data_IF_191291599037
#
_entry.id   IF_191291599037
#
_cell.length_a   1.000
_cell.length_b   1.000
_cell.length_c   1.000
_cell.angle_alpha   90.00
_cell.angle_beta   90.00
_cell.angle_gamma   90.00
#
_symmetry.space_group_name_H-M   'P 1'
#
loop_
_entity.id
_entity.type
_entity.pdbx_description
1 polymer ?
#
# COMPACT_ATOMS: atom_id res chain seq x y z
N UNK A 1 -7.27 -23.27 -8.85
CA UNK A 1 -8.88 -23.61 -8.58
C UNK A 1 -9.42 -21.80 -7.74
N UNK A 2 -10.66 -21.95 -8.76
CA UNK A 2 -11.18 -20.28 -7.33
C UNK A 2 -11.14 -20.93 -5.92
N UNK A 3 -11.10 -19.56 -5.01
CA UNK A 3 -11.23 -19.92 -3.66
C UNK A 3 -12.64 -19.20 -3.29
N UNK A 4 -13.48 -19.70 -2.26
CA UNK A 4 -14.40 -18.87 -2.11
C UNK A 4 -13.91 -18.12 -0.69
N UNK A 5 -14.40 -16.98 -0.68
CA UNK A 5 -14.34 -15.68 0.35
C UNK A 5 -15.52 -15.32 0.77
N UNK A 6 -15.74 -15.34 2.27
CA UNK A 6 -16.68 -15.05 2.99
C UNK A 6 -16.44 -13.19 2.47
N UNK A 7 -17.62 -12.68 3.22
CA UNK A 7 -17.57 -11.13 3.11
C UNK A 7 -18.27 -10.68 4.49
N UNK A 8 -17.72 -9.26 5.10
CA UNK A 8 -18.74 -8.86 5.96
C UNK A 8 -18.37 -7.02 6.30
N UNK A 9 -19.47 -6.38 6.38
CA UNK A 9 -19.37 -5.03 6.41
C UNK A 9 -19.75 -4.96 7.89
N UNK A 10 -18.73 -4.16 8.46
CA UNK A 10 -19.02 -3.37 10.17
C UNK A 10 -18.97 -2.14 9.59
N UNK A 11 -19.86 -1.50 10.21
CA UNK A 11 -20.06 0.41 10.17
C UNK A 11 -21.17 0.51 11.26
N UNK A 12 -21.09 2.12 11.44
CA UNK A 12 -22.21 2.07 12.12
C UNK A 12 -23.19 2.60 10.99
N UNK A 13 -24.87 1.98 11.84
CA UNK A 13 -26.03 1.94 10.89
C UNK A 13 -27.22 2.45 11.82
N UNK A 14 -28.21 3.11 11.83
CA UNK A 14 -29.55 2.92 12.09
C UNK A 14 -30.54 1.69 11.30
N UNK A 15 -30.59 0.59 12.28
CA UNK A 15 -31.23 -0.22 11.76
C UNK A 15 -32.64 -0.49 12.95
N UNK A 16 -33.47 -1.39 12.20
CA UNK A 16 -34.49 -1.62 13.25
C UNK A 16 -34.08 -2.11 14.52
N UNK A 17 -33.08 -2.77 14.45
CA UNK A 17 -33.12 -3.81 15.43
C UNK A 17 -31.76 -3.35 16.58
N UNK A 18 -30.62 -2.52 15.82
CA UNK A 18 -29.70 -1.84 16.59
C UNK A 18 -29.19 -0.54 16.04
N UNK A 19 -28.91 0.29 17.34
CA UNK A 19 -28.07 2.04 16.92
C UNK A 19 -26.23 1.41 17.37
N UNK A 20 -25.54 1.80 16.41
CA UNK A 20 -24.15 1.69 16.53
C UNK A 20 -23.59 0.91 15.64
N UNK A 21 -22.70 1.07 16.16
CA UNK A 21 -21.54 0.04 15.39
C UNK A 21 -21.53 -1.70 15.69
N UNK A 22 -21.60 -1.85 14.26
CA UNK A 22 -22.06 -3.39 14.03
C UNK A 22 -22.00 -3.92 12.76
N UNK A 23 -21.98 -5.47 12.72
CA UNK A 23 -21.77 -6.06 11.50
C UNK A 23 -23.77 -5.56 10.64
N UNK A 24 -23.54 -4.73 9.67
CA UNK A 24 -24.55 -4.41 9.10
C UNK A 24 -25.08 -5.24 8.05
N UNK A 25 -23.90 -5.94 7.14
CA UNK A 25 -24.11 -6.86 5.98
C UNK A 25 -22.93 -8.14 6.26
N UNK A 26 -23.48 -9.25 5.89
CA UNK A 26 -22.74 -10.52 5.99
C UNK A 26 -22.63 -12.01 5.27
N UNK A 27 -22.08 -11.99 4.22
CA UNK A 27 -22.58 -13.40 3.53
C UNK A 27 -23.05 -14.53 4.44
N UNK A 28 -23.42 -15.63 3.95
CA UNK A 28 -24.37 -16.87 4.49
C UNK A 28 -23.29 -17.85 5.14
N UNK A 29 -22.14 -17.62 5.14
CA UNK A 29 -21.06 -18.22 5.72
C UNK A 29 -20.71 -17.75 6.35
N UNK A 30 -20.38 -16.16 6.86
CA UNK A 30 -20.35 -15.87 8.03
C UNK A 30 -21.11 -16.47 9.55
N UNK A 31 -20.84 -17.29 10.18
CA UNK A 31 -21.31 -17.82 11.96
C UNK A 31 -21.46 -16.35 12.68
N UNK A 32 -22.16 -16.46 13.69
CA UNK A 32 -22.51 -15.53 15.10
C UNK A 32 -20.91 -15.68 16.09
N UNK A 33 -20.29 -16.83 15.65
CA UNK A 33 -19.21 -16.81 16.57
C UNK A 33 -17.95 -15.57 15.77
N UNK A 34 -18.03 -15.84 14.03
CA UNK A 34 -17.01 -14.33 13.44
C UNK A 34 -17.52 -13.33 13.83
N UNK A 35 -19.01 -13.16 13.93
CA UNK A 35 -19.60 -11.86 13.92
C UNK A 35 -19.30 -11.41 15.19
N UNK A 36 -19.07 -12.08 16.75
CA UNK A 36 -18.48 -11.67 18.07
C UNK A 36 -16.98 -11.11 17.87
N UNK A 37 -16.57 -11.95 16.85
CA UNK A 37 -14.79 -11.90 16.60
C UNK A 37 -14.64 -10.89 15.89
N UNK A 38 -15.20 -10.43 15.08
CA UNK A 38 -15.12 -9.38 14.12
C UNK A 38 -15.39 -7.67 14.81
N UNK A 39 -16.81 -8.44 15.75
CA UNK A 39 -16.92 -6.72 16.38
C UNK A 39 -15.71 -6.97 17.49
N UNK A 40 -14.98 -7.34 17.74
CA UNK A 40 -13.82 -7.20 18.91
C UNK A 40 -12.46 -6.57 17.78
N UNK A 41 -12.29 -7.12 16.94
CA UNK A 41 -11.29 -6.63 15.83
C UNK A 41 -11.39 -5.01 15.34
N UNK A 42 -12.57 -5.24 14.63
CA UNK A 42 -13.20 -3.73 13.91
C UNK A 42 -13.30 -2.91 14.36
N UNK A 43 -13.07 -1.70 13.96
CA UNK A 43 -12.76 -0.19 14.87
C UNK A 43 -14.02 0.35 14.72
N UNK A 44 -14.33 1.02 15.82
CA UNK A 44 -15.59 1.83 16.19
C UNK A 44 -15.54 3.12 15.50
N UNK A 45 -16.19 4.27 16.35
CA UNK A 45 -15.92 5.71 15.67
C UNK A 45 -14.68 6.05 16.58
N UNK A 46 -14.09 7.42 15.62
CA UNK A 46 -12.83 8.11 15.75
C UNK A 46 -11.24 6.61 15.83
N UNK A 47 -11.76 5.73 15.59
CA UNK A 47 -10.59 5.04 15.48
C UNK A 47 -9.70 5.03 14.58
N UNK A 48 -9.50 5.77 13.62
CA UNK A 48 -8.68 5.78 12.59
C UNK A 48 -7.65 7.01 13.00
N UNK A 49 -6.31 6.90 12.67
CA UNK A 49 -5.30 7.68 12.94
C UNK A 49 -5.08 9.36 12.53
N UNK A 50 -5.73 9.13 11.18
CA UNK A 50 -6.02 9.86 10.18
C UNK A 50 -8.12 10.31 9.71
N UNK A 51 -8.36 11.53 10.02
CA UNK A 51 -9.52 12.19 9.95
C UNK A 51 -9.41 12.56 8.47
N UNK A 52 -8.52 12.14 7.95
CA UNK A 52 -8.95 13.02 6.16
C UNK A 52 -9.67 11.82 5.75
N UNK A 53 -10.38 12.26 4.58
CA UNK A 53 -11.55 10.96 3.60
C UNK A 53 -10.64 10.06 2.70
N UNK A 54 -8.99 10.29 2.69
CA UNK A 54 -8.52 9.16 1.84
C UNK A 54 -7.76 8.51 2.71
N UNK A 55 -7.62 8.90 3.84
CA UNK A 55 -7.24 7.79 5.22
C UNK A 55 -7.62 6.45 4.84
N UNK A 56 -7.45 5.17 5.27
CA UNK A 56 -7.53 3.93 5.05
C UNK A 56 -6.70 3.40 5.97
N UNK A 57 -7.16 1.61 6.15
CA UNK A 57 -6.30 1.04 7.18
C UNK A 57 -6.07 -0.39 6.52
N UNK A 58 -5.54 -0.92 6.47
CA UNK A 58 -5.14 -2.47 6.02
C UNK A 58 -4.92 -3.01 7.36
N UNK A 59 -5.70 -4.22 7.47
CA UNK A 59 -5.96 -4.46 9.12
C UNK A 59 -5.80 -6.32 8.81
N UNK A 60 -5.08 -7.33 9.74
CA UNK A 60 -5.04 -8.56 9.19
C UNK A 60 -4.93 -9.09 10.64
N UNK A 61 -6.23 -10.49 10.78
CA UNK A 61 -6.11 -10.85 12.13
C UNK A 61 -6.77 -12.18 12.07
N UNK A 62 -6.57 -13.36 13.40
CA UNK A 62 -7.65 -14.35 13.34
C UNK A 62 -8.62 -14.19 13.53
N UNK A 63 -9.49 -15.54 13.00
CA UNK A 63 -11.15 -15.17 13.88
C UNK A 63 -11.08 -16.72 13.89
N UNK A 64 -11.05 -16.77 15.53
CA UNK A 64 -11.29 -18.15 15.49
C UNK A 64 -9.85 -19.23 15.40
N UNK A 65 -9.91 -20.09 15.34
CA UNK A 65 -8.95 -21.16 15.25
C UNK A 65 -8.35 -21.66 13.75
N UNK A 66 -9.02 -21.25 12.34
CA UNK A 66 -9.62 -21.76 11.42
C UNK A 66 -9.91 -21.05 10.31
N UNK A 67 -9.75 -19.84 10.66
CA UNK A 67 -10.11 -18.39 9.49
C UNK A 67 -8.67 -17.65 10.05
N UNK A 68 -8.96 -16.72 8.78
CA UNK A 68 -8.40 -15.41 9.20
C UNK A 68 -9.17 -13.98 8.17
N UNK A 69 -9.31 -13.16 8.89
CA UNK A 69 -9.68 -11.77 8.07
C UNK A 69 -8.62 -10.50 7.75
N UNK A 70 -9.00 -10.19 6.35
CA UNK A 70 -8.06 -9.33 6.03
C UNK A 70 -9.19 -8.12 5.82
N UNK A 71 -9.14 -6.91 5.92
CA UNK A 71 -10.27 -5.54 6.24
C UNK A 71 -9.24 -4.60 5.78
N UNK A 72 -10.07 -3.87 5.28
CA UNK A 72 -9.97 -2.64 4.75
C UNK A 72 -10.76 -1.63 5.53
N UNK A 73 -10.74 -0.57 6.11
CA UNK A 73 -11.24 0.57 7.16
C UNK A 73 -10.77 1.95 6.22
N UNK A 74 -11.87 2.43 5.98
CA UNK A 74 -12.09 3.98 5.62
C UNK A 74 -12.80 4.71 6.29
N UNK A 75 -12.07 5.89 6.25
CA UNK A 75 -13.36 7.36 6.91
C UNK A 75 -14.80 7.49 6.02
N UNK A 76 -15.83 7.11 6.42
CA UNK A 76 -17.12 7.05 5.99
C UNK A 76 -17.24 8.80 6.10
N UNK A 77 -18.82 8.81 6.02
CA UNK A 77 -19.60 10.57 6.27
C UNK A 77 -19.29 10.67 7.53
N UNK A 78 -19.68 12.11 7.80
CA UNK A 78 -20.11 12.38 9.36
C UNK A 78 -21.39 11.25 9.74
N UNK A 79 -20.87 11.09 11.43
CA UNK A 79 -21.45 10.43 12.22
C UNK A 79 -22.63 10.67 12.63
N UNK A 80 -23.63 9.72 12.42
CA UNK A 80 -25.72 10.66 12.96
C UNK A 80 -25.29 10.31 14.07
N UNK A 81 -24.47 10.24 15.29
CA UNK A 81 -24.80 10.41 16.62
C UNK A 81 -24.30 11.44 17.13
N UNK A 82 -24.07 12.73 16.68
CA UNK A 82 -24.31 13.79 17.01
C UNK A 82 -22.93 14.08 18.43
N UNK A 83 -22.38 12.56 18.10
CA UNK A 83 -20.79 13.13 18.52
C UNK A 83 -19.84 13.69 18.37
N UNK A 84 -19.86 13.87 17.28
CA UNK A 84 -18.66 14.92 16.22
C UNK A 84 -17.99 13.51 15.60
N UNK A 85 -17.42 13.71 14.41
CA UNK A 85 -15.91 12.71 14.05
C UNK A 85 -16.89 12.17 12.60
N UNK A 86 -15.98 11.10 11.70
CA UNK A 86 -16.71 10.63 10.97
C UNK A 86 -16.97 9.30 11.39
N UNK A 87 -18.03 8.23 10.47
CA UNK A 87 -18.24 6.83 10.36
C UNK A 87 -17.46 6.88 9.93
N UNK A 88 -17.18 5.07 10.22
CA UNK A 88 -15.43 4.53 10.03
C UNK A 88 -16.53 3.24 9.43
N UNK A 89 -15.70 2.71 8.34
CA UNK A 89 -17.00 1.87 7.02
C UNK A 89 -15.75 1.03 7.56
N UNK A 90 -16.09 -1.03 7.95
CA UNK A 90 -14.82 -1.78 7.67
C UNK A 90 -15.41 -2.76 6.49
N UNK A 91 -14.83 -3.02 5.23
CA UNK A 91 -14.88 -4.50 4.82
C UNK A 91 -13.89 -5.27 5.44
N UNK A 92 -14.48 -6.72 5.47
CA UNK A 92 -13.81 -7.70 5.96
C UNK A 92 -14.14 -9.21 5.14
N UNK A 93 -12.50 -9.63 4.82
CA UNK A 93 -12.42 -10.98 3.45
C UNK A 93 -12.44 -12.14 4.65
N UNK A 94 -13.12 -12.89 4.77
CA UNK A 94 -12.54 -14.01 5.83
C UNK A 94 -12.92 -15.22 5.00
N UNK A 95 -11.55 -15.87 5.05
CA UNK A 95 -11.12 -16.75 4.37
C UNK A 95 -10.40 -18.09 5.18
N UNK A 96 -11.08 -19.45 5.34
CA UNK A 96 -10.50 -20.45 5.93
C UNK A 96 -8.83 -20.47 5.62
N UNK A 97 -8.18 -21.17 6.70
CA UNK A 97 -6.56 -21.81 6.83
C UNK A 97 -6.30 -22.29 5.99
N UNK A 98 -7.01 -23.11 5.32
CA UNK A 98 -6.06 -24.59 3.94
C UNK A 98 -6.85 -23.46 2.68
N UNK A 99 -7.46 -22.67 2.75
CA UNK A 99 -7.75 -21.99 1.42
C UNK A 99 -6.64 -20.57 1.62
N UNK A 100 -6.55 -20.25 2.59
CA UNK A 100 -5.26 -19.03 2.76
C UNK A 100 -3.98 -19.25 2.32
N UNK A 101 -3.64 -20.78 2.45
CA UNK A 101 -2.14 -21.43 2.44
C UNK A 101 -2.42 -21.53 0.87
N UNK A 102 -3.49 -21.27 -0.23
CA UNK A 102 -3.52 -21.06 -1.42
C UNK A 102 -2.96 -19.64 -1.71
N UNK A 103 -3.31 -18.62 -0.88
CA UNK A 103 -2.68 -17.22 -1.16
C UNK A 103 -0.97 -17.13 -0.19
N UNK A 104 -0.44 -18.25 -0.32
CA UNK A 104 1.10 -18.97 0.42
C UNK A 104 0.87 -17.82 1.88
N UNK A 105 -0.70 -17.65 2.39
CA UNK A 105 -0.61 -17.00 4.09
C UNK A 105 -0.52 -15.90 3.67
N UNK A 106 -0.34 -15.41 3.02
CA UNK A 106 -0.01 -13.53 2.78
C UNK A 106 -1.42 -12.82 2.81
N UNK A 107 -1.58 -11.98 3.75
CA UNK A 107 -2.65 -10.68 3.20
C UNK A 107 -2.61 -10.03 2.51
N UNK A 108 -2.04 -9.77 1.68
CA UNK A 108 -1.94 -9.04 0.41
C UNK A 108 -1.43 -9.38 -0.49
N UNK A 109 -1.69 -10.50 -0.75
CA UNK A 109 -1.89 -11.29 -1.89
C UNK A 109 -3.25 -11.71 -1.94
N UNK A 110 -4.18 -12.12 -0.92
CA UNK A 110 -5.31 -12.16 -0.74
C UNK A 110 -6.03 -10.35 -1.03
N UNK A 111 -5.57 -9.47 -0.97
CA UNK A 111 -5.81 -7.90 -0.99
C UNK A 111 -5.90 -7.58 -2.30
N UNK A 112 -5.09 -7.92 -3.07
CA UNK A 112 -4.31 -7.88 -4.45
C UNK A 112 -5.47 -8.36 -5.53
N UNK A 113 -5.62 -9.55 -4.96
CA UNK A 113 -6.73 -10.44 -5.51
C UNK A 113 -7.98 -10.01 -5.49
N UNK A 114 -8.59 -9.92 -4.56
CA UNK A 114 -10.13 -8.84 -4.25
C UNK A 114 -9.99 -7.42 -4.64
N UNK A 115 -9.05 -6.80 -4.46
CA UNK A 115 -9.26 -5.34 -5.70
C UNK A 115 -9.29 -5.38 -6.99
N UNK A 116 -8.64 -6.85 -7.19
CA UNK A 116 -9.16 -7.12 -8.87
C UNK A 116 -10.73 -7.26 -9.18
N UNK A 117 -11.30 -8.03 -8.01
CA UNK A 117 -12.35 -8.84 -8.13
C UNK A 117 -13.56 -8.27 -8.22
N UNK A 118 -13.20 -7.16 -7.13
CA UNK A 118 -14.20 -6.77 -5.89
C UNK A 118 -14.03 -5.42 -5.81
N UNK A 119 -15.46 -4.85 -5.64
CA UNK A 119 -15.04 -3.06 -5.70
C UNK A 119 -14.98 -2.99 -3.95
N UNK A 120 -14.07 -3.22 -3.43
CA UNK A 120 -13.54 -2.54 -1.96
C UNK A 120 -13.65 -1.14 -1.52
N UNK A 121 -14.93 -0.54 -2.77
CA UNK A 121 -15.07 0.86 -2.25
C UNK A 121 -16.05 0.54 -1.31
N UNK A 122 -16.19 1.97 -0.78
CA UNK A 122 -17.85 2.73 -0.07
C UNK A 122 -18.88 2.21 -0.88
N UNK A 123 -19.99 2.14 -0.16
CA UNK A 123 -21.38 1.66 -0.86
C UNK A 123 -21.90 2.61 0.13
N UNK A 124 -22.87 3.47 -0.88
CA UNK A 124 -24.01 4.29 0.25
C UNK A 124 -25.24 3.70 0.58
N UNK A 125 -25.41 2.52 -0.10
CA UNK A 125 -26.87 1.49 0.24
C UNK A 125 -26.13 0.61 0.54
N UNK A 126 -26.08 -0.36 1.79
CA UNK A 126 -26.22 -1.62 2.49
C UNK A 126 -26.71 -2.47 2.27
N UNK A 127 -26.62 -3.87 1.43
CA UNK A 127 -27.70 -4.85 1.26
C UNK A 127 -27.48 -5.28 2.55
N UNK A 128 -28.65 -5.97 3.26
CA UNK A 128 -28.69 -6.91 4.37
C UNK A 128 -27.57 -8.26 4.29
N UNK A 129 -27.84 -8.82 3.05
CA UNK A 129 -26.99 -9.80 2.81
C UNK A 129 -26.02 -9.76 1.44
N UNK A 130 -24.45 -10.17 1.76
CA UNK A 130 -23.77 -10.51 0.31
C UNK A 130 -23.46 -11.62 0.34
N UNK A 131 -23.24 -11.38 -1.10
CA UNK A 131 -22.70 -12.60 -1.83
C UNK A 131 -21.20 -12.86 -1.49
N UNK A 132 -20.97 -14.29 -1.55
CA UNK A 132 -19.67 -14.85 -1.51
C UNK A 132 -18.73 -14.27 -2.69
N UNK A 133 -17.21 -14.09 -2.61
CA UNK A 133 -16.50 -13.45 -3.41
C UNK A 133 -15.57 -14.92 -4.11
N UNK A 134 -15.56 -15.10 -5.58
CA UNK A 134 -14.76 -16.55 -6.05
C UNK A 134 -13.47 -15.55 -6.29
N UNK A 135 -12.43 -15.61 -5.31
CA UNK A 135 -10.86 -15.33 -5.62
C UNK A 135 -10.38 -16.31 -6.57
N UNK A 136 -9.32 -15.83 -7.40
CA UNK A 136 -8.51 -16.73 -7.55
C UNK A 136 -7.12 -16.42 -6.89
N UNK A 137 -6.19 -17.34 -6.47
CA UNK A 137 -5.10 -17.13 -5.58
C UNK A 137 -4.01 -16.86 -6.88
N UNK A 138 -3.14 -15.80 -6.22
CA UNK A 138 -2.13 -15.09 -7.50
C UNK A 138 -0.89 -14.52 -6.27
N UNK A 139 -0.02 -14.71 -6.81
CA UNK A 139 1.30 -14.51 -5.88
C UNK A 139 2.08 -15.58 -5.44
N UNK A 140 3.40 -15.53 -5.75
CA UNK A 140 4.16 -16.72 -5.56
C UNK A 140 4.54 -16.16 -3.91
N UNK A 141 4.89 -17.60 -3.36
CA UNK A 141 5.32 -17.84 -2.13
C UNK A 141 6.30 -16.48 -1.30
N UNK A 142 7.10 -15.86 -2.51
CA UNK A 142 8.04 -14.77 -2.52
C UNK A 142 8.25 -14.04 -3.36
N UNK A 143 7.65 -12.95 -3.60
CA UNK A 143 7.61 -11.78 -5.10
C UNK A 143 8.72 -11.31 -4.81
N UNK A 144 9.56 -11.93 -6.27
CA UNK A 144 10.78 -11.18 -6.64
C UNK A 144 11.18 -9.69 -6.76
N UNK A 145 9.92 -8.85 -7.43
CA UNK A 145 9.68 -7.56 -7.53
C UNK A 145 9.69 -6.88 -5.84
N UNK A 146 8.60 -7.08 -4.95
CA UNK A 146 8.92 -7.03 -4.00
C UNK A 146 9.96 -7.09 -2.75
N UNK A 147 10.84 -8.18 -3.06
CA UNK A 147 12.08 -8.54 -2.67
C UNK A 147 13.06 -7.22 -3.13
N UNK A 148 13.56 -7.25 -4.42
CA UNK A 148 13.85 -6.20 -5.02
C UNK A 148 13.54 -4.71 -4.54
N UNK A 149 12.68 -4.18 -4.42
CA UNK A 149 12.08 -3.11 -4.22
C UNK A 149 12.58 -2.91 -2.13
N UNK A 150 12.62 -4.08 -1.92
CA UNK A 150 13.22 -4.04 -0.16
C UNK A 150 14.72 -3.82 -0.04
N UNK A 151 15.43 -3.93 -1.13
CA UNK A 151 16.90 -3.49 -1.56
C UNK A 151 17.23 -1.80 -1.60
N UNK A 152 16.28 -1.13 -1.59
CA UNK A 152 16.26 0.18 -1.40
C UNK A 152 17.05 0.51 -0.21
N UNK A 153 18.12 1.66 -0.51
CA UNK A 153 19.15 2.13 0.52
C UNK A 153 18.91 1.94 2.19
N UNK A 154 17.59 2.10 2.93
CA UNK A 154 17.14 1.94 3.72
C UNK A 154 16.42 1.13 4.19
N UNK A 155 15.77 0.43 3.78
CA UNK A 155 15.17 -0.71 3.59
C UNK A 155 15.35 -1.85 4.42
N UNK A 156 17.06 -2.29 4.19
CA UNK A 156 17.32 -2.99 4.55
C UNK A 156 17.43 -3.44 6.22
N UNK A 157 17.79 -2.03 6.68
CA UNK A 157 18.27 -1.95 8.50
C UNK A 157 16.78 -1.49 8.53
N UNK A 158 15.62 -0.75 8.02
CA UNK A 158 14.44 -0.82 8.88
C UNK A 158 13.67 -2.84 8.77
N UNK A 159 13.89 -3.04 7.75
CA UNK A 159 13.50 -4.51 8.14
C UNK A 159 14.28 -5.50 9.02
N UNK A 160 15.64 -5.57 8.78
CA UNK A 160 16.66 -6.09 10.07
C UNK A 160 16.38 -5.30 11.55
N UNK A 161 15.40 -4.50 11.56
CA UNK A 161 15.45 -3.97 12.87
C UNK A 161 14.13 -4.32 13.30
N UNK A 162 13.12 -4.16 12.36
CA UNK A 162 11.61 -4.85 13.03
C UNK A 162 11.51 -6.61 13.16
N UNK A 163 12.19 -7.46 12.19
CA UNK A 163 12.71 -8.71 12.08
C UNK A 163 12.83 -8.97 13.38
N UNK A 164 14.13 -7.83 14.34
CA UNK A 164 14.73 -7.98 15.20
C UNK A 164 13.92 -8.21 16.37
N UNK A 165 13.07 -6.94 16.81
CA UNK A 165 12.47 -6.78 17.62
C UNK A 165 10.90 -7.77 17.32
N UNK A 166 10.04 -7.96 16.10
CA UNK A 166 9.06 -8.42 16.16
C UNK A 166 9.20 -10.00 16.33
N UNK A 167 10.04 -10.84 16.69
CA UNK A 167 10.73 -11.93 16.92
C UNK A 167 11.06 -11.93 18.67
N UNK A 168 11.59 -11.05 18.97
CA UNK A 168 11.50 -10.75 20.74
C UNK A 168 10.97 -10.67 21.76
N UNK A 169 9.78 -9.66 20.72
CA UNK A 169 8.53 -8.82 21.37
C UNK A 169 6.96 -9.45 20.65
N UNK A 170 5.84 -9.57 22.03
CA UNK A 170 5.01 -10.21 21.63
C UNK A 170 3.93 -9.55 20.81
N UNK A 171 4.34 -7.64 20.88
CA UNK A 171 3.50 -6.55 20.74
C UNK A 171 4.47 -5.57 19.88
N UNK A 172 4.15 -4.66 18.68
CA UNK A 172 4.97 -3.82 18.55
C UNK A 172 4.01 -2.33 18.22
N UNK A 173 4.57 -1.44 18.15
CA UNK A 173 3.91 -0.31 17.81
C UNK A 173 5.31 0.89 16.39
N UNK A 174 4.83 0.57 15.61
CA UNK A 174 5.82 0.78 14.29
C UNK A 174 5.63 2.83 13.96
N UNK A 175 6.71 3.34 13.79
CA UNK A 175 6.65 4.37 13.41
C UNK A 175 7.43 5.17 13.14
N UNK A 176 7.51 5.73 11.45
CA UNK A 176 8.62 6.79 11.08
C UNK A 176 8.57 5.63 9.56
N UNK A 177 7.71 5.17 9.06
CA UNK A 177 7.70 4.46 8.08
C UNK A 177 6.50 4.82 6.83
N UNK A 178 5.84 6.03 6.97
CA UNK A 178 5.29 6.83 6.44
C UNK A 178 3.23 6.75 5.95
N UNK A 179 3.22 5.63 6.70
CA UNK A 179 2.06 4.82 6.81
C UNK A 179 1.86 4.24 5.57
N UNK A 180 2.80 3.97 4.41
CA UNK A 180 2.86 3.06 3.50
C UNK A 180 2.68 1.62 4.22
N UNK A 181 1.58 1.01 3.44
CA UNK A 181 1.35 -0.55 3.06
C UNK A 181 2.43 -1.64 2.57
N UNK A 182 2.97 -0.84 1.88
CA UNK A 182 4.35 -1.62 1.12
C UNK A 182 5.17 -2.22 2.06
N UNK A 183 5.74 -1.07 2.71
CA UNK A 183 6.38 -1.67 4.07
C UNK A 183 5.94 -2.96 4.63
N UNK A 184 4.75 -3.13 4.73
CA UNK A 184 4.05 -4.27 5.55
C UNK A 184 4.10 -5.28 4.25
N UNK A 185 3.88 -5.34 3.24
CA UNK A 185 3.69 -6.03 2.25
C UNK A 185 5.05 -6.74 2.27
N UNK A 186 6.40 -5.67 2.22
CA UNK A 186 7.82 -6.57 2.22
C UNK A 186 8.04 -7.37 3.52
N UNK A 187 7.64 -7.17 4.69
CA UNK A 187 7.81 -7.71 5.91
C UNK A 187 7.52 -9.46 5.22
N UNK A 188 6.34 -9.27 5.20
CA UNK A 188 5.13 -10.24 4.86
C UNK A 188 6.10 -11.45 3.57
N UNK A 189 6.37 -10.59 2.43
CA UNK A 189 7.00 -11.29 1.63
C UNK A 189 8.25 -11.93 2.36
N UNK A 190 9.33 -11.72 2.98
CA UNK A 190 10.44 -11.95 4.28
C UNK A 190 10.37 -13.19 5.43
N UNK A 191 8.79 -13.04 5.58
CA UNK A 191 8.50 -13.77 6.55
C UNK A 191 8.14 -15.03 6.18
N UNK A 192 8.38 -16.76 6.41
CA UNK A 192 8.21 -17.81 6.19
C UNK A 192 7.28 -18.12 5.65
N UNK A 193 6.30 -18.55 5.06
CA UNK A 193 4.73 -19.01 4.26
C UNK A 193 4.15 -19.34 5.83
N UNK A 194 4.59 -20.33 6.08
CA UNK A 194 3.74 -20.60 7.75
C UNK A 194 3.45 -20.13 8.40
N UNK A 195 4.27 -19.09 9.13
CA UNK A 195 5.12 -17.85 9.71
C UNK A 195 4.02 -16.96 9.87
N UNK A 196 3.46 -16.47 8.75
CA UNK A 196 3.14 -15.57 8.16
C UNK A 196 1.37 -15.10 9.07
N UNK A 197 0.96 -15.85 9.08
CA UNK A 197 -0.73 -15.84 10.05
C UNK A 197 -0.30 -15.69 11.72
N UNK A 198 0.78 -15.81 12.47
CA UNK A 198 1.37 -15.45 13.77
C UNK A 198 1.54 -13.66 13.80
N UNK A 199 1.12 -12.98 12.88
CA UNK A 199 1.61 -11.55 12.24
C UNK A 199 0.19 -10.74 12.22
N UNK A 200 -0.32 -10.79 13.18
CA UNK A 200 -1.77 -9.40 13.07
C UNK A 200 -1.37 -8.22 13.38
N UNK A 201 -1.29 -7.58 12.24
CA UNK A 201 -1.59 -6.08 12.28
C UNK A 201 -3.20 -5.25 11.71
N UNK A 202 -2.49 -3.88 12.01
CA UNK A 202 -3.08 -2.64 11.81
C UNK A 202 -2.09 -1.44 11.33
N UNK A 203 -2.41 -0.86 10.06
CA UNK A 203 -1.55 -0.12 9.33
C UNK A 203 -1.97 1.62 9.47
N UNK A 204 -3.20 1.84 10.07
CA UNK A 204 -3.99 3.38 10.19
C UNK A 204 -4.92 2.93 11.33
N UNK A 205 -5.34 2.20 12.33
CA UNK A 205 -6.12 1.80 13.37
C UNK A 205 -5.59 2.88 14.61
N UNK A 206 -5.90 4.16 15.41
CA UNK A 206 -5.65 4.12 16.61
C UNK A 206 -5.38 2.72 18.22
N UNK A 207 -4.72 2.95 18.83
CA UNK A 207 -4.38 1.70 19.40
C UNK A 207 -5.70 1.81 20.15
N UNK A 208 -6.00 0.26 20.65
CA UNK A 208 -7.25 -0.34 21.45
C UNK A 208 -6.54 -1.62 22.38
N UNK A 209 -6.64 -1.61 23.70
CA UNK A 209 -6.60 -2.28 24.13
C UNK A 209 -7.17 -4.29 23.59
N UNK A 210 -8.77 -3.66 23.63
CA UNK A 210 -9.65 -4.93 23.01
C UNK A 210 -8.91 -5.54 21.39
N UNK A 211 -7.98 -4.76 20.99
CA UNK A 211 -7.45 -4.88 19.68
C UNK A 211 -6.20 -5.71 19.84
N UNK A 212 -5.75 -6.94 19.97
CA UNK A 212 -4.82 -7.49 20.19
C UNK A 212 -3.57 -7.35 19.05
N UNK A 213 -3.29 -6.62 18.18
CA UNK A 213 -2.51 -6.56 16.86
C UNK A 213 -1.04 -7.14 17.56
N UNK A 214 -0.52 -7.72 16.78
CA UNK A 214 1.06 -7.82 17.46
C UNK A 214 1.55 -7.14 16.73
N UNK A 215 1.71 -5.93 15.52
CA UNK A 215 1.83 -5.09 14.97
C UNK A 215 0.95 -3.80 14.30
N UNK A 216 1.08 -2.73 15.03
CA UNK A 216 0.27 -1.54 15.34
C UNK A 216 1.10 -0.42 14.49
N UNK A 217 0.67 0.09 12.89
CA UNK A 217 1.20 1.29 12.78
C UNK A 217 0.72 2.52 13.41
N UNK A 218 1.56 3.21 14.10
CA UNK A 218 1.29 4.31 14.68
C UNK A 218 1.78 5.75 14.01
N UNK A 219 1.92 6.27 12.76
CA UNK A 219 2.29 6.98 12.19
C UNK A 219 1.80 8.87 12.46
N UNK A 220 3.00 9.52 13.07
CA UNK A 220 2.78 10.72 13.10
C UNK A 220 1.77 11.53 14.28
N UNK A 221 1.27 10.29 15.54
CA UNK A 221 0.30 11.05 15.85
C UNK A 221 1.37 10.26 17.48
N UNK A 222 1.98 11.38 17.94
CA UNK A 222 2.50 11.30 19.50
C UNK A 222 1.58 10.93 20.50
N UNK A 223 0.76 11.32 20.45
CA UNK A 223 -0.46 11.38 21.76
C UNK A 223 -0.87 9.74 22.02
N UNK A 224 -1.09 9.24 20.72
CA UNK A 224 -1.74 8.09 20.74
C UNK A 224 -0.30 6.72 20.82
N UNK A 225 0.76 7.86 20.65
CA UNK A 225 2.30 6.66 20.44
C UNK A 225 2.32 6.72 22.42
N UNK A 226 2.38 7.75 23.06
CA UNK A 226 2.32 7.71 24.28
C UNK A 226 1.64 6.83 25.03
N UNK A 227 -0.02 6.92 24.50
CA UNK A 227 -0.60 5.92 25.19
C UNK A 227 -0.95 4.72 25.13
N UNK A 228 -0.19 4.20 23.87
CA UNK A 228 -0.13 2.84 23.20
C UNK A 228 1.26 2.34 24.15
N UNK A 229 2.30 2.90 24.63
CA UNK A 229 3.23 2.39 25.38
C UNK A 229 3.03 2.72 26.87
N UNK A 230 2.25 3.72 27.52
CA UNK A 230 2.09 3.64 28.92
C UNK A 230 0.56 2.27 29.09
N UNK A 231 -0.30 1.75 28.16
CA UNK A 231 -1.11 1.08 28.53
C UNK A 231 -0.58 -0.21 28.67
N UNK A 232 -0.21 -0.94 27.59
CA UNK A 232 -0.09 -2.18 27.88
C UNK A 232 0.80 -2.85 26.79
N UNK A 233 1.88 -3.04 27.39
CA UNK A 233 3.18 -3.44 26.93
C UNK A 233 3.69 -3.74 25.52
N UNK A 234 3.46 -2.82 24.54
CA UNK A 234 3.74 -2.70 23.32
C UNK A 234 5.12 -1.40 23.23
N UNK A 235 5.75 -2.56 22.85
CA UNK A 235 7.61 -2.02 22.81
C UNK A 235 7.19 -0.68 20.99
N UNK A 236 7.56 0.52 21.43
CA UNK A 236 8.10 1.28 19.79
C UNK A 236 8.97 1.07 19.18
N UNK A 237 8.88 0.84 18.25
CA UNK A 237 9.68 0.98 17.36
C UNK A 237 9.58 1.76 16.37
N UNK A 238 10.72 2.80 16.48
CA UNK A 238 11.15 3.85 14.97
C UNK A 238 11.61 3.38 14.19
N UNK A 239 10.95 3.08 13.07
CA UNK A 239 11.83 2.67 11.72
C UNK A 239 12.37 3.83 11.03
N UNK A 240 12.02 5.29 11.65
CA UNK A 240 12.85 6.11 10.29
C UNK A 240 14.63 6.07 11.11
N UNK A 241 14.28 5.96 12.80
CA UNK A 241 15.84 5.77 13.52
C UNK A 241 16.06 4.55 13.82
N UNK A 242 16.11 3.06 13.08
CA UNK A 242 16.35 1.85 13.78
C UNK A 242 17.26 1.81 14.65
N UNK A 243 16.83 0.97 15.49
CA UNK A 243 18.30 0.66 16.88
C UNK A 243 19.31 0.49 16.11
N UNK A 244 20.43 0.91 15.47
CA UNK A 244 21.35 -0.17 15.62
C UNK A 244 22.51 -0.63 16.45
N UNK A 245 21.19 -1.73 16.80
CA UNK A 245 22.32 -2.79 17.96
C UNK A 245 23.12 -3.15 17.51
N UNK A 246 24.45 -3.46 17.49
CA UNK A 246 25.58 -3.76 17.00
C UNK A 246 25.36 -5.77 16.59
N UNK A 247 25.84 -5.76 15.35
CA UNK A 247 25.41 -7.25 14.99
C UNK A 247 25.86 -8.40 15.52
N UNK A 248 26.19 -8.11 17.04
CA UNK A 248 26.73 -9.52 18.09
C UNK A 248 25.76 -10.22 18.62
N UNK A 249 24.27 -8.94 18.64
CA UNK A 249 23.22 -8.97 19.79
C UNK A 249 21.88 -9.25 18.75
N UNK A 250 22.05 -9.50 17.88
CA UNK A 250 21.10 -9.88 16.68
C UNK A 250 20.32 -11.54 16.45
N UNK A 251 19.23 -11.49 16.66
CA UNK A 251 18.53 -13.10 16.14
C UNK A 251 18.82 -13.46 14.61
N UNK A 252 19.15 -14.55 14.03
CA UNK A 252 19.84 -14.86 13.03
C UNK A 252 19.14 -14.91 11.82
N UNK A 253 18.02 -14.83 11.80
CA UNK A 253 17.01 -14.30 10.89
C UNK A 253 17.41 -13.35 10.69
N UNK A 254 17.20 -12.28 11.25
CA UNK A 254 17.22 -10.93 10.81
C UNK A 254 18.60 -10.42 10.03
N UNK A 255 19.63 -10.87 11.05
CA UNK A 255 20.99 -10.95 10.01
C UNK A 255 20.52 -11.37 9.01
N UNK A 256 20.12 -12.57 8.72
CA UNK A 256 19.89 -13.57 7.08
C UNK A 256 19.05 -12.07 6.51
N UNK A 257 17.74 -11.52 6.78
CA UNK A 257 16.85 -10.80 6.01
C UNK A 257 18.29 -9.60 5.75
N UNK A 258 19.02 -8.72 6.83
CA UNK A 258 20.00 -8.10 5.87
C UNK A 258 20.77 -8.38 5.04
N UNK A 259 21.58 -9.49 5.31
CA UNK A 259 22.64 -10.19 4.04
C UNK A 259 21.64 -10.03 2.93
N UNK A 260 20.81 -10.63 2.78
CA UNK A 260 19.88 -11.46 1.65
C UNK A 260 19.44 -9.85 0.78
N UNK A 261 19.20 -8.79 1.68
CA UNK A 261 18.53 -7.90 0.79
C UNK A 261 19.90 -6.98 0.41
N UNK A 262 20.83 -7.43 1.29
CA UNK A 262 22.37 -6.08 1.10
C UNK A 262 23.16 -6.97 -0.18
N UNK A 263 23.42 -8.05 -0.22
CA UNK A 263 23.59 -8.85 -1.65
C UNK A 263 22.99 -8.88 -2.93
N UNK A 264 23.93 -8.73 -4.08
CA UNK A 264 23.77 -8.79 -5.47
C UNK A 264 23.22 -9.54 -5.87
N UNK A 265 22.47 -11.01 -4.75
CA UNK A 265 22.08 -11.86 -5.34
C UNK A 265 20.53 -12.54 -5.02
N UNK A 266 19.60 -11.79 -5.11
CA UNK A 266 18.06 -11.48 -4.73
C UNK A 266 17.82 -12.98 -5.76
N UNK A 267 17.84 -13.80 -6.55
CA UNK A 267 17.36 -14.49 -7.41
C UNK A 267 17.62 -15.91 -6.31
N UNK A 268 19.25 -16.09 -5.92
CA UNK A 268 19.45 -16.82 -5.07
C UNK A 268 18.75 -16.87 -3.33
N UNK A 269 18.86 -15.76 -2.86
CA UNK A 269 18.12 -15.49 -2.08
C UNK A 269 16.32 -15.91 -1.55
N UNK A 270 15.54 -15.29 -2.93
CA UNK A 270 13.88 -15.54 -2.78
C UNK A 270 14.15 -17.25 -2.99
N UNK A 271 15.13 -18.28 -3.89
CA UNK A 271 14.60 -19.12 -4.21
C UNK A 271 15.08 -20.33 -2.63
N UNK A 272 16.19 -19.72 -2.14
CA UNK A 272 16.54 -20.23 -0.67
C UNK A 272 15.59 -19.88 0.70
N UNK A 273 14.65 -18.80 0.83
CA UNK A 273 13.60 -18.53 1.07
C UNK A 273 12.38 -19.53 0.88
N UNK A 274 12.13 -19.76 -0.89
CA UNK A 274 10.74 -20.16 -1.26
C UNK A 274 11.11 -22.01 -0.88
N UNK A 275 12.22 -22.86 -0.49
CA UNK A 275 12.43 -23.65 -0.29
C UNK A 275 12.31 -24.02 1.10
N UNK A 276 11.82 -22.86 1.68
CA UNK A 276 11.91 -23.03 3.55
C UNK A 276 10.94 -24.03 3.60
N UNK A 277 10.82 -25.04 5.24
CA UNK A 277 9.80 -26.04 5.67
C UNK A 277 8.78 -25.32 5.66
N UNK A 278 7.77 -26.17 5.08
CA UNK A 278 6.28 -25.31 5.76
C UNK A 278 5.81 -26.14 6.74
N UNK A 279 6.55 -26.80 7.84
CA UNK A 279 6.46 -27.09 9.09
C UNK A 279 7.23 -26.34 9.62
N UNK A 280 8.10 -25.53 9.52
CA UNK A 280 8.97 -24.78 10.35
C UNK A 280 7.86 -23.85 11.85
N UNK A 281 8.61 -23.80 12.91
CA UNK A 281 7.72 -23.23 13.77
C UNK A 281 8.67 -21.76 14.07
N UNK A 282 8.04 -20.84 14.79
CA UNK A 282 8.64 -19.65 15.23
C UNK A 282 10.22 -19.95 15.73
N UNK A 283 10.16 -20.70 16.56
CA UNK A 283 11.47 -21.53 16.86
C UNK A 283 12.62 -22.06 16.72
N UNK A 284 12.06 -22.11 15.65
CA UNK A 284 13.14 -22.54 14.20
C UNK A 284 13.86 -21.40 13.53
N UNK A 285 13.66 -20.28 13.40
CA UNK A 285 13.54 -19.22 12.54
C UNK A 285 15.24 -18.77 12.79
N UNK A 286 15.71 -18.48 14.44
CA UNK A 286 17.14 -18.49 14.20
C UNK A 286 18.09 -19.74 13.58
N UNK A 287 17.62 -20.87 14.50
CA UNK A 287 18.76 -21.88 13.07
C UNK A 287 18.30 -21.59 11.45
N UNK A 288 17.31 -21.76 11.10
CA UNK A 288 17.28 -21.55 10.24
C UNK A 288 17.94 -19.98 9.28
N UNK A 289 17.94 -19.01 10.16
CA UNK A 289 18.73 -17.77 9.78
C UNK A 289 19.60 -18.21 9.23
N UNK A 290 20.42 -18.73 10.30
CA UNK A 290 22.14 -18.87 10.73
C UNK A 290 22.47 -19.71 9.15
N UNK A 291 21.72 -20.78 8.94
CA UNK A 291 21.79 -21.61 7.69
C UNK A 291 21.69 -21.26 6.49
N UNK A 292 20.60 -20.44 6.11
CA UNK A 292 19.94 -19.87 4.95
C UNK A 292 21.58 -18.39 4.73
N UNK A 293 22.28 -17.99 5.65
CA UNK A 293 23.15 -17.12 5.64
C UNK A 293 24.31 -17.80 5.45
N UNK A 294 24.80 -18.49 5.65
CA UNK A 294 25.89 -19.57 5.39
C UNK A 294 25.45 -20.21 3.81
N UNK A 295 24.35 -20.64 3.51
CA UNK A 295 24.21 -20.84 2.17
C UNK A 295 24.61 -19.67 1.06
N UNK A 296 23.52 -18.98 1.50
CA UNK A 296 23.63 -17.41 0.56
C UNK A 296 25.38 -17.20 -0.04
N UNK A 297 25.85 -16.59 1.14
CA UNK A 297 27.54 -16.70 1.29
C UNK A 297 28.52 -17.42 1.01
N UNK A 298 27.88 -18.70 0.44
CA UNK A 298 28.93 -19.89 0.02
C UNK A 298 28.32 -20.21 -1.59
N UNK A 299 27.59 -19.22 -1.83
CA UNK A 299 26.76 -19.78 -3.25
C UNK A 299 27.83 -18.93 -4.14
N UNK A 300 28.38 -19.80 -5.49
CA UNK A 300 29.37 -19.69 -6.60
C UNK A 300 28.66 -19.53 -7.62
N UNK A 301 27.16 -19.82 -7.77
CA UNK A 301 26.16 -20.11 -9.08
C UNK A 301 25.84 -19.08 -9.72
N UNK A 302 26.17 -19.04 -10.88
CA UNK A 302 25.23 -17.89 -11.60
C UNK A 302 24.27 -17.25 -11.43
N UNK A 303 23.96 -16.28 -10.37
CA UNK A 303 22.81 -15.47 -10.13
C UNK A 303 21.77 -15.17 -11.16
N UNK A 304 22.69 -14.49 -12.73
CA UNK A 304 21.69 -14.65 -13.92
C UNK A 304 21.05 -15.64 -14.76
N UNK A 305 21.88 -16.59 -14.23
CA UNK A 305 21.04 -18.14 -14.46
C UNK A 305 20.01 -18.37 -13.80
N UNK A 306 20.19 -18.11 -12.72
CA UNK A 306 18.88 -18.64 -11.58
C UNK A 306 17.55 -17.83 -11.33
N UNK A 307 18.24 -16.40 -12.13
CA UNK A 307 17.04 -15.43 -12.60
C UNK A 307 16.31 -15.85 -13.26
N UNK A 308 16.93 -16.13 -14.72
CA UNK A 308 16.20 -16.86 -15.58
C UNK A 308 15.68 -18.21 -15.76
N UNK A 309 15.93 -19.04 -14.80
CA UNK A 309 15.13 -20.23 -14.59
C UNK A 309 13.98 -19.87 -13.77
N UNK A 310 13.90 -18.96 -12.81
CA UNK A 310 12.84 -18.39 -12.01
C UNK A 310 11.49 -17.96 -12.67
N UNK A 311 12.38 -16.97 -13.90
CA UNK A 311 11.37 -16.81 -15.14
C UNK A 311 10.59 -17.17 -16.03
N UNK A 312 11.43 -18.03 -16.29
CA UNK A 312 10.42 -19.26 -17.25
C UNK A 312 9.62 -20.49 -16.46
N UNK A 313 10.01 -20.45 -15.27
CA UNK A 313 9.06 -21.34 -14.29
C UNK A 313 7.94 -20.32 -14.16
N UNK A 314 8.16 -18.99 -13.92
CA UNK A 314 6.63 -18.13 -13.88
C UNK A 314 5.57 -18.41 -15.42
N UNK A 315 6.77 -17.86 -16.44
CA UNK A 315 6.05 -18.37 -17.75
C UNK A 315 4.97 -19.33 -17.69
N UNK A 316 6.09 -20.18 -18.00
CA UNK A 316 5.29 -21.93 -17.67
C UNK A 316 4.20 -21.79 -16.53
N UNK A 317 4.13 -21.57 -15.39
CA UNK A 317 2.65 -21.66 -14.25
C UNK A 317 1.82 -20.70 -15.15
N UNK A 318 2.03 -19.65 -15.65
CA UNK A 318 1.23 -18.46 -15.92
C UNK A 318 0.52 -19.38 -17.62
N UNK A 319 1.18 -19.67 -18.48
CA UNK A 319 0.98 -20.47 -18.84
C UNK A 319 -0.47 -21.83 -18.84
N UNK A 320 0.10 -22.58 -17.59
CA UNK A 320 -0.38 -23.86 -17.20
C UNK A 320 -1.84 -22.78 -16.33
N UNK A 321 -1.92 -21.62 -15.47
CA UNK A 321 -3.24 -21.19 -15.19
C UNK A 321 -3.75 -20.53 -15.58
N UNK A 322 -3.58 -20.16 -17.15
CA UNK A 322 -4.54 -19.87 -18.53
C UNK A 322 -5.11 -20.71 -19.23
N UNK A 323 -4.35 -21.92 -19.12
CA UNK A 323 -5.38 -22.87 -19.55
C UNK A 323 -6.60 -23.41 -19.68
N UNK A 324 -7.23 -23.40 -20.18
CA UNK A 324 -8.69 -23.59 -20.15
C UNK A 324 -8.98 -24.84 -19.55
N UNK A 325 -9.88 -25.26 -18.54
CA UNK A 325 -10.09 -26.45 -18.72
C UNK A 325 -11.09 -26.96 -19.53
N UNK A 326 -11.29 -28.42 -19.91
CA UNK A 326 -11.56 -28.82 -21.53
C UNK A 326 -12.85 -28.55 -21.41
N UNK A 327 -13.39 -27.58 -22.00
CA UNK A 327 -14.74 -27.31 -22.06
C UNK A 327 -15.54 -28.02 -22.92
N UNK A 328 -16.75 -28.35 -22.88
CA UNK A 328 -18.11 -28.98 -23.82
C UNK A 328 -18.34 -27.54 -24.64
N UNK A 329 -19.06 -27.42 -25.44
CA UNK A 329 -18.94 -26.78 -26.53
C UNK A 329 -20.06 -25.92 -26.83
N UNK A 330 -19.91 -24.71 -27.17
CA UNK A 330 -20.65 -23.06 -27.99
C UNK A 330 -20.55 -22.02 -27.10
N UNK A 331 -20.28 -21.14 -27.19
CA UNK A 331 -20.05 -20.00 -28.85
C UNK A 331 -19.63 -18.63 -28.20
N UNK A 332 -17.67 -18.31 -29.22
CA UNK A 332 -17.54 -17.30 -29.03
C UNK A 332 -18.31 -15.71 -28.55
N UNK A 333 -17.25 -15.27 -27.95
CA UNK A 333 -16.95 -13.50 -27.56
C UNK A 333 -15.39 -13.17 -28.04
N UNK A 334 -15.66 -12.28 -28.36
CA UNK A 334 -13.68 -11.55 -28.83
C UNK A 334 -12.85 -11.38 -27.46
N UNK A 335 -11.79 -11.67 -27.49
CA UNK A 335 -10.86 -11.55 -26.55
C UNK A 335 -9.93 -9.99 -26.71
N UNK A 336 -9.43 -9.54 -24.96
CA UNK A 336 -9.24 -8.26 -25.43
C UNK A 336 -7.32 -8.89 -24.83
N UNK A 337 -6.34 -8.20 -26.01
CA UNK A 337 -5.06 -8.06 -25.68
C UNK A 337 -4.67 -7.65 -24.29
N UNK A 338 -3.70 -8.04 -23.84
CA UNK A 338 -2.72 -7.37 -22.63
C UNK A 338 -1.62 -6.83 -23.04
N UNK A 339 -1.42 -6.27 -23.14
CA UNK A 339 0.24 -5.43 -23.28
C UNK A 339 0.73 -4.95 -22.21
N UNK A 340 2.12 -5.85 -22.11
CA UNK A 340 3.19 -5.73 -20.88
C UNK A 340 4.27 -4.20 -21.72
N UNK A 341 4.21 -3.47 -21.44
CA UNK A 341 5.73 -2.89 -21.16
C UNK A 341 6.61 -2.72 -20.58
N UNK A 342 7.72 -2.85 -20.81
CA UNK A 342 9.17 -2.75 -19.85
C UNK A 342 9.54 -1.43 -19.48
N UNK A 343 9.98 -1.22 -18.54
CA UNK A 343 10.90 0.12 -18.37
C UNK A 343 12.27 0.38 -18.75
N UNK A 344 13.15 1.52 -18.80
CA UNK A 344 14.21 1.88 -18.14
C UNK A 344 14.40 3.39 -17.61
N UNK A 345 15.30 3.18 -16.11
CA UNK A 345 15.75 4.19 -14.99
C UNK A 345 15.83 5.36 -15.04
N UNK A 346 16.38 6.07 -13.85
CA UNK A 346 17.01 7.36 -14.14
C UNK A 346 17.82 7.39 -12.71
N UNK A 347 18.84 8.37 -13.46
CA UNK A 347 20.11 8.96 -12.87
C UNK A 347 19.96 10.28 -13.16
N UNK A 348 19.71 11.54 -12.82
CA UNK A 348 19.87 13.12 -12.12
C UNK A 348 18.29 13.82 -11.93
N UNK A 349 18.30 13.86 -10.61
CA UNK A 349 17.37 14.17 -9.93
C UNK A 349 16.68 16.15 -10.17
N UNK A 350 17.45 16.92 -11.14
CA UNK A 350 16.86 17.90 -10.87
C UNK A 350 15.94 18.45 -12.56
N UNK A 351 17.00 17.77 -13.42
CA UNK A 351 16.21 17.96 -15.04
C UNK A 351 14.65 16.71 -15.13
N UNK A 352 15.12 15.80 -14.56
CA UNK A 352 14.19 14.61 -14.30
C UNK A 352 12.21 15.17 -13.85
N UNK A 353 12.58 16.24 -12.98
CA UNK A 353 10.93 16.65 -12.61
C UNK A 353 10.43 16.96 -13.61
N UNK A 354 11.00 18.04 -14.50
CA UNK A 354 10.78 18.48 -15.66
C UNK A 354 10.06 17.51 -17.48
N UNK A 355 11.32 16.79 -17.16
CA UNK A 355 11.07 16.02 -18.32
C UNK A 355 9.95 14.66 -18.07
N UNK A 356 9.86 14.07 -16.62
CA UNK A 356 8.80 13.40 -16.21
C UNK A 356 7.32 14.03 -16.79
N UNK A 357 7.02 15.44 -16.50
CA UNK A 357 5.82 15.95 -16.57
C UNK A 357 5.44 16.23 -17.99
N UNK A 358 6.89 16.39 -18.86
CA UNK A 358 6.82 16.80 -20.31
C UNK A 358 6.10 15.17 -20.85
N UNK A 359 6.86 13.95 -20.31
CA UNK A 359 6.05 13.08 -20.61
C UNK A 359 4.47 12.27 -19.87
N UNK A 360 4.11 13.08 -18.80
CA UNK A 360 2.88 13.10 -18.14
C UNK A 360 1.96 13.79 -19.01
N UNK A 361 1.93 15.01 -19.48
CA UNK A 361 1.41 16.08 -19.70
C UNK A 361 0.98 16.55 -21.37
N UNK A 362 2.53 16.29 -22.01
CA UNK A 362 3.00 16.83 -22.81
C UNK A 362 3.49 18.58 -22.86
N UNK A 363 3.95 19.39 -23.68
CA UNK A 363 4.97 20.30 -23.86
C UNK A 363 4.35 21.30 -22.93
N UNK A 364 5.01 22.17 -21.98
CA UNK A 364 5.14 22.80 -20.93
C UNK A 364 4.04 24.30 -21.83
N UNK A 365 3.45 24.55 -20.32
CA UNK A 365 2.28 25.27 -20.76
C UNK A 365 3.37 27.30 -21.18
N UNK A 366 4.28 27.31 -20.48
CA UNK A 366 5.04 28.62 -21.11
C UNK A 366 5.49 28.61 -22.84
N UNK A 367 5.38 27.59 -23.20
CA UNK A 367 5.94 27.04 -24.56
C UNK A 367 5.28 27.61 -25.27
N UNK A 368 3.81 27.77 -25.37
CA UNK A 368 2.44 27.35 -26.26
C UNK A 368 2.02 28.76 -25.81
N UNK A 369 2.52 29.86 -24.97
CA UNK A 369 1.97 31.17 -25.21
C UNK A 369 3.02 32.28 -25.50
N UNK A 370 2.38 33.01 -27.13
CA UNK A 370 2.69 33.37 -28.13
C UNK A 370 3.03 35.00 -27.75
N UNK A 371 4.04 35.95 -28.32
CA UNK A 371 3.96 37.32 -28.10
C UNK A 371 4.59 37.60 -26.60
N UNK A 372 5.15 36.71 -25.57
CA UNK A 372 5.70 37.35 -24.62
C UNK A 372 6.75 37.73 -24.78
N UNK A 373 7.77 38.94 -24.12
CA UNK A 373 9.19 39.32 -23.77
C UNK A 373 9.95 38.09 -23.15
N UNK A 374 10.95 38.18 -23.21
CA UNK A 374 12.27 37.16 -22.43
C UNK A 374 11.77 37.07 -21.01
N UNK A 375 11.78 38.33 -20.45
CA UNK A 375 11.38 38.21 -19.08
C UNK A 375 10.46 37.64 -18.79
N UNK A 376 9.24 37.77 -19.14
CA UNK A 376 7.61 36.87 -18.83
C UNK A 376 7.61 35.80 -19.10
N UNK A 377 8.72 34.96 -20.42
CA UNK A 377 9.07 33.94 -20.41
C UNK A 377 9.61 33.29 -19.63
N UNK A 378 11.00 33.86 -18.75
CA UNK A 378 11.78 33.35 -17.55
C UNK A 378 10.72 32.89 -16.57
N UNK A 379 9.99 33.81 -16.24
CA UNK A 379 8.96 34.25 -15.09
C UNK A 379 8.03 32.68 -15.41
N UNK A 380 7.60 32.60 -16.37
CA UNK A 380 6.47 31.61 -17.21
C UNK A 380 7.36 30.18 -16.89
N UNK A 381 8.74 30.22 -17.06
CA UNK A 381 9.49 29.17 -17.02
C UNK A 381 9.36 28.55 -15.89
N UNK A 382 10.21 29.77 -14.79
CA UNK A 382 10.03 29.15 -13.11
C UNK A 382 9.01 28.68 -12.68
N UNK A 383 7.21 29.17 -13.53
CA UNK A 383 6.30 28.79 -12.68
C UNK A 383 5.79 27.75 -13.42
N UNK A 384 6.06 27.12 -14.88
CA UNK A 384 6.58 25.52 -14.99
C UNK A 384 7.08 24.47 -14.20
N UNK A 385 7.91 25.21 -13.61
CA UNK A 385 9.17 24.20 -12.45
C UNK A 385 8.27 23.88 -11.07
N UNK A 386 7.89 25.46 -10.68
CA UNK A 386 7.04 25.52 -9.36
C UNK A 386 5.85 24.14 -9.36
N UNK A 387 5.05 24.31 -10.62
CA UNK A 387 3.83 23.42 -10.84
C UNK A 387 4.15 22.11 -10.95
N UNK A 388 5.36 22.17 -11.80
CA UNK A 388 5.96 20.55 -11.93
C UNK A 388 6.14 19.72 -10.87
N UNK A 389 7.50 20.90 -9.57
CA UNK A 389 7.57 20.22 -8.65
C UNK A 389 6.22 19.55 -7.29
N UNK A 390 5.18 20.76 -7.45
CA UNK A 390 4.51 20.22 -6.65
C UNK A 390 3.37 19.05 -7.33
N UNK A 391 3.36 19.05 -8.56
CA UNK A 391 2.55 18.16 -9.33
C UNK A 391 3.61 16.50 -9.12
N UNK A 392 4.69 16.44 -8.38
CA UNK A 392 5.40 15.10 -8.10
C UNK A 392 5.41 15.12 -6.54
N UNK A 393 4.46 15.67 -5.98
CA UNK A 393 4.52 15.83 -4.50
C UNK A 393 5.84 16.17 -3.75
N UNK A 394 6.09 17.65 -4.23
CA UNK A 394 7.10 18.38 -3.65
C UNK A 394 6.14 19.49 -3.11
N UNK A 395 6.62 19.83 -1.60
CA UNK A 395 5.87 20.42 -0.80
C UNK A 395 6.51 22.03 -0.48
N UNK A 396 7.94 21.89 -0.45
CA UNK A 396 8.62 23.03 -1.11
C UNK A 396 8.06 23.86 -2.07
N UNK A 397 8.27 23.22 -3.70
CA UNK A 397 7.17 23.69 -4.86
C UNK A 397 6.31 24.26 -4.77
N UNK A 398 5.17 23.44 -3.93
CA UNK A 398 3.45 24.24 -3.43
C UNK A 398 4.10 25.37 -2.80
N UNK A 399 4.75 25.44 -1.76
CA UNK A 399 4.93 26.32 -1.20
C UNK A 399 5.32 27.93 -1.39
N UNK A 400 6.41 27.05 -2.49
CA UNK A 400 7.12 28.49 -3.40
C UNK A 400 5.79 28.97 -4.11
N UNK A 401 5.09 28.32 -5.06
CA UNK A 401 4.04 28.77 -5.80
C UNK A 401 3.26 29.64 -5.00
N UNK A 402 2.72 29.19 -3.98
CA UNK A 402 1.82 30.45 -3.57
C UNK A 402 2.32 32.02 -2.97
N UNK A 403 4.11 31.83 -3.21
CA UNK A 403 3.93 33.52 -3.08
C UNK A 403 4.48 33.68 -4.39
N UNK A 404 5.27 33.29 -5.50
CA UNK A 404 5.58 33.18 -6.81
C UNK A 404 4.83 33.82 -7.60
N UNK A 405 3.64 33.22 -7.78
CA UNK A 405 1.84 33.30 -8.49
C UNK A 405 1.55 34.80 -8.70
N UNK A 406 1.23 35.01 -6.96
CA UNK A 406 0.87 36.56 -7.24
C UNK A 406 1.87 37.75 -7.44
N UNK A 407 3.20 37.59 -7.85
CA UNK A 407 4.21 38.60 -8.44
C UNK A 407 3.87 38.23 -9.98
N UNK A 408 4.34 36.88 -10.42
CA UNK A 408 3.97 36.53 -12.02
C UNK A 408 2.48 37.29 -12.69
N UNK A 409 1.90 36.87 -11.80
CA UNK A 409 0.29 37.49 -12.06
C UNK A 409 0.49 39.39 -12.36
N UNK A 410 1.07 39.87 -11.15
CA UNK A 410 1.46 41.40 -11.36
C UNK A 410 2.09 41.69 -12.57
N UNK A 411 2.48 40.87 -12.96
CA UNK A 411 3.77 41.54 -14.21
C UNK A 411 2.76 41.43 -15.42
N UNK A 412 2.27 40.58 -15.53
CA UNK A 412 1.35 39.91 -16.62
C UNK A 412 0.19 40.95 -17.01
N UNK A 413 -0.33 41.07 -18.44
CA UNK A 413 -1.21 41.69 -19.13
C UNK A 413 -2.48 41.12 -18.74
N UNK A 414 -3.62 41.14 -18.36
CA UNK A 414 -4.81 40.62 -18.33
C UNK A 414 -5.25 39.48 -19.16
N UNK A 415 -4.91 40.26 -20.58
CA UNK A 415 -5.11 38.98 -21.71
C UNK A 415 -4.35 37.65 -21.46
N UNK A 416 -2.92 38.44 -20.87
CA UNK A 416 -1.79 37.21 -21.27
C UNK A 416 -2.07 36.38 -20.00
N UNK A 417 -2.20 36.92 -18.37
CA UNK A 417 -2.87 36.04 -17.64
C UNK A 417 -3.94 35.39 -17.56
N UNK A 418 -4.81 35.48 -18.68
CA UNK A 418 -6.41 34.45 -18.98
C UNK A 418 -5.42 33.11 -19.84
N UNK A 419 -4.98 33.55 -21.11
CA UNK A 419 -4.07 32.72 -21.54
C UNK A 419 -3.50 31.74 -20.57
N UNK A 420 -2.68 32.48 -19.78
CA UNK A 420 -1.78 31.66 -18.86
C UNK A 420 -3.08 30.71 -18.01
N UNK A 421 -4.08 31.33 -17.04
CA UNK A 421 -4.72 30.41 -16.87
C UNK A 421 -5.12 29.17 -17.55
N UNK A 422 -5.83 29.80 -18.81
CA UNK A 422 -6.30 28.36 -19.73
C UNK A 422 -5.29 27.23 -19.83
N UNK A 423 -4.08 27.82 -20.32
CA UNK A 423 -3.09 26.87 -20.62
C UNK A 423 -2.85 25.66 -19.41
N UNK A 424 -2.56 26.14 -18.33
CA UNK A 424 -2.32 25.27 -17.17
C UNK A 424 -3.58 24.38 -16.67
N UNK A 425 -5.04 24.93 -16.63
CA UNK A 425 -6.24 24.34 -16.72
C UNK A 425 -6.06 23.21 -17.67
N UNK A 426 -5.85 23.36 -19.12
CA UNK A 426 -5.47 22.29 -19.66
C UNK A 426 -4.45 21.39 -19.66
N UNK A 427 -3.11 21.70 -19.20
CA UNK A 427 -2.51 21.40 -19.06
C UNK A 427 -2.73 20.12 -17.68
N UNK A 428 -3.48 20.61 -16.66
CA UNK A 428 -3.69 20.60 -15.44
C UNK A 428 -4.52 18.89 -15.49
N UNK A 429 -5.52 19.58 -16.69
CA UNK A 429 -6.52 17.85 -17.01
C UNK A 429 -5.92 17.17 -17.67
N UNK A 430 -5.27 17.69 -18.85
CA UNK A 430 -4.16 16.54 -19.57
C UNK A 430 -3.62 15.19 -18.20
N UNK A 431 -2.87 16.06 -17.43
CA UNK A 431 -2.45 15.44 -16.45
C UNK A 431 -3.04 13.99 -15.66
N UNK A 432 -4.42 14.71 -15.35
CA UNK A 432 -5.25 14.05 -14.53
C UNK A 432 -5.47 13.20 -14.98
N UNK A 433 -6.33 13.13 -16.22
CA UNK A 433 -6.74 12.22 -17.46
C UNK A 433 -5.83 10.81 -17.48
N UNK A 434 -4.69 11.05 -17.88
CA UNK A 434 -3.38 10.45 -18.40
C UNK A 434 -2.98 9.63 -16.56
N UNK A 435 -3.17 10.16 -15.55
CA UNK A 435 -3.02 9.45 -14.48
C UNK A 435 -4.25 8.39 -13.76
N UNK A 436 -4.95 9.27 -14.15
CA UNK A 436 -6.14 8.44 -14.21
C UNK A 436 -6.83 7.09 -14.48
N UNK A 437 -6.19 7.01 -15.92
CA UNK A 437 -6.23 6.24 -16.75
C UNK A 437 -5.21 4.93 -16.62
N UNK A 438 -4.17 5.35 -15.61
CA UNK A 438 -3.38 4.27 -14.93
C UNK A 438 -3.91 3.77 -13.96
N UNK A 439 -5.10 2.97 -13.90
CA UNK A 439 -5.85 2.51 -12.54
C UNK A 439 -5.25 2.06 -11.37
N UNK A 440 -3.91 1.47 -12.01
CA UNK A 440 -3.15 -0.11 -11.21
C UNK A 440 -2.57 1.75 -10.36
N UNK A 441 -1.86 2.80 -10.34
CA UNK A 441 -1.35 3.40 -9.38
C UNK A 441 -2.21 4.91 -9.49
N UNK A 442 -3.45 4.81 -8.73
CA UNK A 442 -4.10 6.30 -8.47
C UNK A 442 -3.07 7.01 -7.44
N UNK A 443 -2.42 7.94 -7.59
CA UNK A 443 -1.93 8.18 -6.54
C UNK A 443 -2.99 9.59 -6.24
N UNK A 444 -3.60 9.26 -4.67
CA UNK A 444 -4.97 10.47 -4.48
C UNK A 444 -4.02 11.83 -3.84
N UNK A 445 -2.95 11.77 -3.50
CA UNK A 445 -2.24 12.90 -3.19
C UNK A 445 -1.26 13.64 -4.61
N UNK A 446 -1.11 13.13 -6.00
CA UNK A 446 -1.02 13.89 -6.84
C UNK A 446 -2.23 14.60 -7.54
N UNK A 447 -3.79 14.10 -7.27
CA UNK A 447 -4.98 14.69 -7.47
C UNK A 447 -5.05 15.96 -6.68
N UNK A 448 -4.82 15.71 -5.05
CA UNK A 448 -5.46 16.85 -4.28
C UNK A 448 -4.19 18.05 -4.84
N UNK A 449 -2.81 18.11 -5.02
CA UNK A 449 -1.85 18.68 -5.09
C UNK A 449 -2.31 19.55 -6.94
N UNK A 450 -2.92 18.83 -7.59
CA UNK A 450 -3.42 19.35 -9.21
C UNK A 450 -4.33 20.72 -8.37
N UNK A 451 -5.42 20.00 -7.43
CA UNK A 451 -6.51 20.96 -6.98
C UNK A 451 -5.71 22.18 -6.20
N UNK A 452 -5.07 21.82 -5.34
CA UNK A 452 -4.03 22.85 -5.16
C UNK A 452 -3.52 23.72 -5.62
N UNK A 453 -2.60 23.64 -6.78
CA UNK A 453 -2.11 24.32 -8.13
C UNK A 453 -3.44 24.95 -8.62
N UNK A 454 -4.36 24.25 -9.31
CA UNK A 454 -5.37 24.83 -9.81
C UNK A 454 -5.56 26.62 -8.91
N UNK A 455 -6.08 25.56 -7.90
CA UNK A 455 -6.91 26.72 -6.53
C UNK A 455 -5.77 28.10 -6.58
N UNK A 456 -4.60 28.05 -6.83
CA UNK A 456 -4.34 29.26 -6.39
C UNK A 456 -3.60 29.61 -7.59
N UNK A 457 -3.73 29.03 -8.98
CA UNK A 457 -3.72 29.96 -10.24
C UNK A 457 -4.78 30.24 -10.39
N UNK A 458 -6.14 29.97 -10.19
CA UNK A 458 -7.33 31.11 -10.43
C UNK A 458 -7.83 31.54 -8.97
N UNK A 459 -7.11 31.40 -8.07
CA UNK A 459 -7.47 32.16 -6.99
C UNK A 459 -7.10 33.66 -7.30
N UNK A 460 -7.81 34.53 -7.63
CA UNK A 460 -7.81 35.89 -7.91
C UNK A 460 -6.69 36.76 -7.35
N UNK A 461 -5.73 37.15 -7.89
CA UNK A 461 -4.85 38.25 -7.25
C UNK A 461 -5.52 39.43 -7.04
N UNK A 462 -6.60 39.56 -5.72
CA UNK A 462 -7.34 40.92 -5.68
C UNK A 462 -6.58 42.16 -5.66
#
# INVERSE_FOLDING_TARGET
>A
MAVTIQQAIFTSAQTARLDGYHLVAASNGITPEDSRELAVWCPAHDAMLRDDLAAYSVNFHPVGERRYCVSRTINGQHEYSGRGGRQVYTHCLLINATDFAQFANNPFHLLAAATVDANLCWRSSLPSELSEIKLVPAGKPVDMALFKQSQAARTPYMMTAWFQEALDKPRLALTGYGGDESLFAQFFNLVPVNLRPEFSFSTGLRYSPRRPFRFLGLEGNHDEQRRAVRGEGLSLLDLANPPMNGDRLRNAWATWVLVALRTNLPASAVRLLSQADPQLEASQLDPLGHRLRLQLLSMEEDETKIAAEMEQEEAVAAVAAAAPPPAAPTPSAPARKIVRSHAPHPSHSRATSSARLIQIAGPLPSTQIGGVSAHEQQRLAQLDELVAGALTGNIESLAQLQNVWPEIAGELSPNLRSDVQERYLAYAVIAWKKLNDRRVNRNPQTAASLLDVLSLIFSSAA
#
